data_IF_578500154225
#
_entry.id   IF_578500154225
#
_cell.length_a   1.000
_cell.length_b   1.000
_cell.length_c   1.000
_cell.angle_alpha   90.00
_cell.angle_beta   90.00
_cell.angle_gamma   90.00
#
_symmetry.space_group_name_H-M   'P 1'
#
loop_
_entity.id
_entity.type
_entity.pdbx_description
1 polymer ?
#
# COMPACT_ATOMS: atom_id res chain seq x y z
N UNK A 1 -1.72 3.58 -6.59
CA UNK A 1 -0.53 3.34 -6.35
C UNK A 1 0.75 3.99 -6.09
N UNK A 2 0.61 5.02 -6.90
CA UNK A 2 1.70 6.28 -6.46
C UNK A 2 2.37 6.69 -4.91
N UNK A 3 0.66 6.97 -4.66
CA UNK A 3 0.85 7.37 -3.32
C UNK A 3 1.15 6.22 -2.17
N UNK A 4 1.06 5.14 -2.64
CA UNK A 4 1.33 3.99 -1.57
C UNK A 4 2.69 3.78 -1.61
N UNK A 5 3.11 3.90 -2.90
CA UNK A 5 4.65 3.12 -3.19
C UNK A 5 5.75 4.25 -2.99
N UNK A 6 5.20 5.87 -3.00
CA UNK A 6 6.10 7.00 -2.67
C UNK A 6 6.19 6.83 -0.96
N UNK A 7 5.06 7.17 -0.55
CA UNK A 7 4.71 6.75 1.61
C UNK A 7 5.64 5.40 1.82
N UNK A 8 5.23 4.53 1.36
CA UNK A 8 6.61 3.27 1.79
C UNK A 8 7.80 2.93 1.14
N UNK A 9 8.36 4.30 0.48
CA UNK A 9 9.64 4.17 -0.64
C UNK A 9 9.83 2.98 -1.17
N UNK A 10 8.69 2.18 -1.50
CA UNK A 10 8.91 1.26 -2.67
C UNK A 10 9.76 1.38 -3.67
N UNK A 11 10.88 0.20 -4.36
CA UNK A 11 10.73 -0.08 -5.55
C UNK A 11 9.86 -0.41 -6.75
N UNK A 12 10.31 -0.49 -7.29
CA UNK A 12 9.14 -0.42 -8.69
C UNK A 12 8.41 -1.82 -8.57
N UNK A 13 9.72 -2.82 -8.48
CA UNK A 13 9.32 -4.33 -8.26
C UNK A 13 7.89 -4.94 -7.12
N UNK A 14 8.65 -3.81 -6.02
CA UNK A 14 7.94 -4.27 -5.00
C UNK A 14 6.54 -4.44 -5.15
N UNK A 15 6.20 -2.61 -6.00
CA UNK A 15 4.78 -2.21 -6.12
C UNK A 15 4.14 -3.27 -7.21
N UNK A 16 4.85 -4.01 -8.20
CA UNK A 16 4.12 -4.72 -9.10
C UNK A 16 4.12 -6.21 -8.70
N UNK A 17 4.38 -6.67 -7.77
CA UNK A 17 3.90 -7.52 -6.48
C UNK A 17 2.85 -7.07 -5.28
N UNK A 18 2.47 -6.47 -5.36
CA UNK A 18 1.39 -5.88 -4.50
C UNK A 18 0.11 -6.01 -4.87
N UNK A 19 -0.38 -7.11 -4.35
CA UNK A 19 -1.54 -7.46 -4.23
C UNK A 19 -2.55 -6.69 -3.12
N UNK A 20 -3.95 -6.49 -3.67
CA UNK A 20 -5.07 -5.92 -2.92
C UNK A 20 -4.84 -6.58 -1.15
N UNK A 21 -4.97 -8.41 -1.13
CA UNK A 21 -4.48 -8.86 -0.08
C UNK A 21 -3.49 -8.56 0.77
N UNK A 22 -2.60 -8.19 0.07
CA UNK A 22 -1.57 -7.12 0.97
C UNK A 22 -1.53 -5.94 1.24
N UNK A 23 -2.99 -5.24 1.39
CA UNK A 23 -3.00 -3.54 2.05
C UNK A 23 -4.13 -4.29 3.17
N UNK A 24 -3.80 -3.61 4.28
CA UNK A 24 -4.59 -3.03 5.06
C UNK A 24 -4.89 -2.09 5.70
N UNK A 25 -6.24 -0.87 5.53
CA UNK A 25 -6.25 0.28 5.34
C UNK A 25 -7.26 0.51 7.03
N UNK A 26 -6.28 0.82 7.72
CA UNK A 26 -6.85 1.49 9.23
C UNK A 26 -7.42 2.71 8.80
N UNK A 27 -7.66 3.35 10.39
CA UNK A 27 -8.23 4.99 10.04
C UNK A 27 -7.17 5.89 10.47
N UNK A 28 -6.14 5.84 10.69
CA UNK A 28 -4.83 5.94 11.33
C UNK A 28 -3.37 6.16 10.01
N UNK A 29 -3.62 5.10 9.28
CA UNK A 29 -2.76 4.84 8.09
C UNK A 29 -3.17 3.54 7.15
N UNK A 30 -2.15 3.15 6.35
CA UNK A 30 -2.26 2.34 5.60
C UNK A 30 -1.16 0.95 5.79
N UNK A 31 -1.40 -0.64 5.88
CA UNK A 31 -0.66 -1.27 6.54
C UNK A 31 0.21 -1.76 4.94
N UNK A 32 0.83 -2.42 4.50
CA UNK A 32 1.76 -2.91 3.66
C UNK A 32 2.71 -4.10 4.11
N UNK A 33 1.86 -5.35 2.89
CA UNK A 33 2.78 -6.63 3.36
C UNK A 33 3.40 -6.68 1.87
N UNK A 34 5.06 -6.45 2.22
CA UNK A 34 5.86 -6.59 1.26
C UNK A 34 6.72 -7.98 1.74
N UNK A 35 6.38 -8.93 0.45
CA UNK A 35 7.11 -10.51 0.85
C UNK A 35 8.31 -10.28 0.34
N UNK A 36 8.97 -9.76 -0.16
CA UNK A 36 10.43 -10.00 -0.61
C UNK A 36 10.76 -8.50 -1.21
N UNK A 37 11.91 -7.93 -0.36
CA UNK A 37 12.49 -7.10 -0.89
C UNK A 37 14.01 -6.73 -0.99
N UNK A 38 14.86 -5.77 -1.93
CA UNK A 38 15.96 -6.20 -2.11
C UNK A 38 17.07 -6.26 -0.98
N UNK A 39 16.85 -5.86 0.05
CA UNK A 39 17.56 -5.97 1.58
C UNK A 39 17.14 -7.18 2.29
N UNK A 40 16.18 -7.87 2.17
CA UNK A 40 15.67 -9.02 2.55
C UNK A 40 16.00 -10.20 1.62
N UNK A 41 17.58 -10.69 2.09
CA UNK A 41 18.15 -11.46 1.74
C UNK A 41 17.55 -13.22 2.09
N UNK A 42 17.08 -13.31 3.24
CA UNK A 42 15.79 -14.26 3.71
C UNK A 42 14.51 -14.60 3.36
N UNK A 43 13.90 -13.66 2.43
CA UNK A 43 12.39 -13.54 2.03
C UNK A 43 11.27 -13.94 3.07
N UNK A 44 11.63 -13.46 4.55
CA UNK A 44 10.83 -13.11 5.42
C UNK A 44 9.79 -12.20 5.21
N UNK A 45 9.42 -11.19 4.33
CA UNK A 45 9.05 -10.28 4.28
C UNK A 45 9.10 -9.14 5.26
N UNK A 46 8.41 -8.24 5.10
CA UNK A 46 8.38 -6.86 6.32
C UNK A 46 6.60 -6.29 5.90
N UNK A 47 6.24 -5.95 7.10
CA UNK A 47 5.17 -4.39 7.47
C UNK A 47 5.32 -3.38 6.96
N UNK A 48 5.10 -2.72 6.11
CA UNK A 48 5.21 -0.92 5.82
C UNK A 48 4.47 -0.54 6.20
N UNK A 49 4.49 0.62 6.88
CA UNK A 49 3.21 1.67 7.58
C UNK A 49 3.20 2.94 7.29
N UNK A 50 2.15 3.87 6.59
CA UNK A 50 2.17 4.60 5.73
C UNK A 50 1.07 5.60 6.87
N UNK A 51 1.90 6.82 7.45
CA UNK A 51 0.78 7.12 8.23
C UNK A 51 -0.41 8.24 7.59
N UNK A 52 -1.61 8.10 7.92
CA UNK A 52 -2.70 9.32 7.19
C UNK A 52 -2.56 10.69 7.35
N UNK A 53 -2.55 11.75 6.36
CA UNK A 53 -2.01 12.93 6.33
C UNK A 53 -3.22 14.14 6.29
N UNK A 54 -3.40 15.02 6.91
CA UNK A 54 -4.54 16.04 7.00
C UNK A 54 -4.80 16.57 5.48
N UNK A 55 -4.17 16.19 4.31
CA UNK A 55 -3.98 16.75 3.02
C UNK A 55 -5.32 16.02 2.43
N UNK A 56 -7.03 16.27 2.50
CA UNK A 56 -7.09 15.23 1.90
C UNK A 56 -6.65 14.62 0.12
N UNK A 57 -5.86 15.35 -0.12
CA UNK A 57 -5.46 15.21 -1.70
C UNK A 57 -4.00 14.18 -1.41
N UNK A 58 -3.30 13.88 -0.37
CA UNK A 58 -2.32 13.13 -0.06
C UNK A 58 -2.73 12.20 0.85
N UNK A 59 -3.84 12.05 1.83
CA UNK A 59 -4.06 10.94 2.57
C UNK A 59 -4.19 9.90 1.90
N UNK A 60 -3.67 8.83 2.21
CA UNK A 60 -3.32 7.42 1.84
C UNK A 60 -4.23 6.51 2.35
N UNK A 61 -4.94 6.51 3.30
CA UNK A 61 -6.46 6.13 3.99
C UNK A 61 -7.31 6.38 2.79
N UNK A 62 -7.93 7.83 2.39
CA UNK A 62 -9.11 8.12 1.64
C UNK A 62 -8.37 7.72 0.59
N UNK A 63 -7.53 7.81 -0.33
CA UNK A 63 -6.91 7.78 -1.49
C UNK A 63 -7.07 5.83 -1.91
N UNK A 64 -6.88 4.90 -0.53
CA UNK A 64 -6.89 3.56 -1.38
C UNK A 64 -7.99 3.26 -0.78
N UNK A 65 -9.14 3.40 0.11
CA UNK A 65 -10.43 3.18 0.17
C UNK A 65 -11.32 3.47 -1.28
N UNK A 66 -10.53 4.86 -1.72
CA UNK A 66 -11.52 4.73 -3.13
C UNK A 66 -11.39 4.68 -4.04
N UNK A 67 -10.05 3.34 -4.38
CA UNK A 67 -9.60 2.93 -5.34
C UNK A 67 -9.80 1.40 -5.42
N UNK A 68 -10.22 0.80 -3.53
CA UNK A 68 -10.70 -0.43 -3.54
C UNK A 68 -12.13 -0.02 -3.88
N UNK A 69 -12.88 0.93 -3.49
CA UNK A 69 -14.15 0.93 -3.77
C UNK A 69 -14.64 0.64 -5.60
N UNK A 70 -13.62 1.17 -6.21
CA UNK A 70 -13.61 1.36 -7.67
C UNK A 70 -13.22 0.09 -7.91
N UNK A 71 -12.32 -0.78 -7.53
CA UNK A 71 -11.91 -2.10 -8.26
C UNK A 71 -13.30 -3.22 -7.97
N UNK A 72 -14.27 -2.74 -6.29
CA UNK A 72 -15.45 -3.69 -6.74
C UNK A 72 -16.12 -3.58 -6.99
N UNK A 73 -16.20 -2.05 -7.47
CA UNK A 73 -17.44 -2.03 -8.61
C UNK A 73 -17.23 -2.64 -9.78
N UNK A 74 -15.91 -2.93 -10.08
CA UNK A 74 -15.23 -3.65 -11.38
C UNK A 74 -15.37 -5.26 -11.22
N UNK A 75 -15.82 -5.65 -10.36
CA UNK A 75 -15.82 -7.28 -9.75
C UNK A 75 -14.84 -8.03 -10.10
N UNK A 76 -13.27 -7.16 -9.46
CA UNK A 76 -11.69 -7.22 -9.36
C UNK A 76 -11.59 -7.46 -8.12
#
# INVERSE_FOLDING_TARGET
VLLLGRGALNRRIELADLTIGNVTVETDGVALWVAASKTDQDAKGEETFIPAWDDPLLDPVRATRAWLDVLHQLDV
#
